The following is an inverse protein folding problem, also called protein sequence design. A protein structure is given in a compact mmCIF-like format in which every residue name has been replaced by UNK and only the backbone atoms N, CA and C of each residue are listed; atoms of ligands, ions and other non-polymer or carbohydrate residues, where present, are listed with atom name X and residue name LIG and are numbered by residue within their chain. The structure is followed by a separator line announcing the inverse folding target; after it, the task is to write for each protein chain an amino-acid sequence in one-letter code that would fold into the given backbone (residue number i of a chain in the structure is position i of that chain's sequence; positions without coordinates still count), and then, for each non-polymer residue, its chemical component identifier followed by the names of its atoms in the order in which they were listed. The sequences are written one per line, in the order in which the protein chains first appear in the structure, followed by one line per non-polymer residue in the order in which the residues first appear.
data_IF_428172008306
#
_entry.id   IF_428172008306
#
_cell.length_a   1.000
_cell.length_b   1.000
_cell.length_c   1.000
_cell.angle_alpha   90.00
_cell.angle_beta   90.00
_cell.angle_gamma   90.00
#
_symmetry.space_group_name_H-M   'P 1'
#
loop_
_entity.id
_entity.type
_entity.pdbx_description
1 polymer ?
#
# COMPACT_ATOMS: atom_id res chain seq x y z
N UNK A 1 18.49 -21.15 42.30
CA UNK A 1 17.02 -20.70 41.59
C UNK A 1 16.23 -19.93 42.36
N UNK A 2 16.24 -18.71 42.02
CA UNK A 2 16.22 -17.22 42.88
C UNK A 2 14.11 -17.73 42.82
N UNK A 3 13.59 -17.10 44.40
CA UNK A 3 12.24 -17.88 44.52
C UNK A 3 11.38 -16.46 43.82
N UNK A 4 12.15 -15.38 43.19
CA UNK A 4 11.53 -13.96 42.58
C UNK A 4 11.32 -14.35 41.18
N UNK A 5 11.83 -16.06 40.29
CA UNK A 5 11.58 -16.49 39.06
C UNK A 5 10.38 -16.63 38.83
N UNK A 6 9.85 -16.64 39.50
CA UNK A 6 8.26 -17.64 39.54
C UNK A 6 7.10 -16.33 39.45
N UNK A 7 7.02 -14.83 39.26
CA UNK A 7 5.77 -14.29 39.00
C UNK A 7 6.02 -14.49 37.49
N UNK A 8 4.74 -15.03 37.06
CA UNK A 8 3.98 -15.17 36.21
C UNK A 8 3.65 -13.44 35.23
N UNK A 9 4.21 -13.66 34.16
CA UNK A 9 4.22 -12.39 33.11
C UNK A 9 3.05 -12.18 32.87
N UNK A 10 2.51 -10.96 33.58
CA UNK A 10 1.29 -10.68 33.53
C UNK A 10 1.06 -9.83 31.95
N UNK A 11 0.45 -11.18 30.85
CA UNK A 11 0.41 -10.39 30.13
C UNK A 11 -0.14 -8.81 29.75
N UNK A 12 0.57 -8.00 28.85
CA UNK A 12 0.28 -6.58 29.15
C UNK A 12 -0.88 -5.96 28.68
N UNK A 13 -1.68 -5.14 28.49
CA UNK A 13 -2.78 -4.86 28.55
C UNK A 13 -3.45 -4.90 26.57
N UNK A 14 -2.26 -4.94 26.01
CA UNK A 14 -2.01 -5.29 24.36
C UNK A 14 -2.20 -6.42 24.17
N UNK A 15 -1.27 -7.27 24.90
CA UNK A 15 -1.40 -9.06 24.04
C UNK A 15 -2.70 -9.18 24.88
N UNK A 16 -2.88 -9.25 26.14
CA UNK A 16 -4.27 -9.61 26.54
C UNK A 16 -5.74 -9.21 25.47
N UNK A 17 -5.55 -7.52 24.95
CA UNK A 17 -6.82 -7.31 24.22
C UNK A 17 -6.28 -8.34 22.40
N UNK A 18 -5.14 -8.33 22.35
CA UNK A 18 -5.20 -9.12 21.15
C UNK A 18 -5.69 -10.42 21.05
N UNK A 19 -5.15 -11.37 22.06
CA UNK A 19 -6.05 -12.78 22.50
C UNK A 19 -7.45 -13.00 22.93
N UNK A 20 -8.11 -12.08 23.40
CA UNK A 20 -9.04 -11.59 23.32
C UNK A 20 -10.07 -11.58 21.95
N UNK A 21 -9.41 -11.06 21.16
CA UNK A 21 -9.58 -10.62 19.78
C UNK A 21 -9.49 -11.99 18.83
N UNK A 22 -8.31 -12.54 18.73
CA UNK A 22 -8.27 -13.96 18.29
C UNK A 22 -9.09 -14.90 18.63
N UNK A 23 -9.87 -14.76 20.25
CA UNK A 23 -10.65 -16.04 20.63
C UNK A 23 -12.01 -15.37 20.55
N UNK A 24 -12.49 -14.18 19.83
CA UNK A 24 -13.89 -14.02 19.64
C UNK A 24 -14.12 -13.14 20.10
N UNK A 25 -13.54 -12.77 21.50
CA UNK A 25 -14.27 -12.24 22.14
C UNK A 25 -14.25 -10.16 21.83
N UNK A 26 -15.15 -9.90 22.65
CA UNK A 26 -14.86 -8.15 22.14
C UNK A 26 -14.22 -8.02 23.39
N UNK A 27 -13.43 -6.52 23.43
CA UNK A 27 -12.06 -5.68 24.25
C UNK A 27 -13.02 -4.42 24.11
N UNK A 28 -12.87 -3.54 25.26
CA UNK A 28 -13.43 -1.97 25.26
C UNK A 28 -11.92 -1.34 25.02
N UNK A 29 -11.95 -0.77 23.87
CA UNK A 29 -11.43 0.48 23.55
C UNK A 29 -11.66 1.97 23.64
N UNK A 30 -10.14 2.19 24.41
CA UNK A 30 -10.60 3.85 25.17
C UNK A 30 -9.89 4.55 24.61
N UNK A 31 -10.43 6.06 23.98
CA UNK A 31 -9.36 7.08 23.77
C UNK A 31 -8.70 7.96 25.01
N UNK A 32 -7.59 7.63 25.30
CA UNK A 32 -7.04 8.18 26.39
C UNK A 32 -6.76 9.39 26.02
N UNK A 33 -6.74 10.48 24.68
CA UNK A 33 -5.95 11.29 24.41
C UNK A 33 -7.10 12.43 24.07
N UNK A 34 -8.31 11.97 23.45
CA UNK A 34 -9.22 12.79 22.92
C UNK A 34 -10.82 12.64 23.67
N UNK A 35 -11.33 13.50 23.45
CA UNK A 35 -13.20 13.91 23.97
C UNK A 35 -13.45 13.23 25.38
N UNK A 36 -12.35 13.00 26.32
CA UNK A 36 -12.68 12.95 27.79
C UNK A 36 -12.78 11.71 27.91
N UNK A 37 -12.14 10.74 27.51
CA UNK A 37 -11.80 9.01 27.17
C UNK A 37 -12.68 8.59 26.91
N UNK A 38 -14.15 8.44 25.89
CA UNK A 38 -14.72 7.84 25.21
C UNK A 38 -14.07 6.29 24.75
N UNK A 39 -14.88 5.46 24.87
CA UNK A 39 -14.75 3.99 24.92
C UNK A 39 -16.19 3.56 23.66
N UNK A 40 -15.05 2.57 22.85
CA UNK A 40 -16.24 1.46 21.76
C UNK A 40 -15.53 0.29 21.90
N UNK A 41 -16.61 -0.26 22.21
CA UNK A 41 -16.83 -1.94 21.85
C UNK A 41 -16.52 -2.19 20.45
N UNK A 42 -15.13 -3.25 20.28
CA UNK A 42 -14.34 -3.77 19.54
C UNK A 42 -14.46 -5.00 19.66
N UNK A 43 -14.90 -5.46 17.93
CA UNK A 43 -14.91 -7.18 18.16
C UNK A 43 -14.04 -7.26 16.53
N UNK A 44 -13.50 -8.47 16.24
CA UNK A 44 -12.86 -8.50 15.01
C UNK A 44 -14.02 -8.95 13.96
N UNK A 45 -14.22 -8.37 12.94
CA UNK A 45 -15.41 -8.61 11.81
C UNK A 45 -15.42 -9.91 11.68
N UNK A 46 -14.92 -10.85 11.40
CA UNK A 46 -14.82 -12.32 11.05
C UNK A 46 -16.07 -13.04 12.28
N UNK A 47 -15.98 -12.79 13.62
CA UNK A 47 -16.77 -13.12 14.60
C UNK A 47 -17.88 -11.82 14.83
N UNK A 48 -18.20 -10.93 14.14
CA UNK A 48 -19.18 -10.21 14.33
C UNK A 48 -20.52 -10.47 13.95
N UNK A 49 -21.12 -11.86 14.49
CA UNK A 49 -22.44 -12.50 14.12
C UNK A 49 -23.23 -11.83 14.82
N UNK A 50 -24.76 -12.07 14.41
CA UNK A 50 -25.74 -11.08 15.30
C UNK A 50 -25.79 -11.32 16.56
N UNK A 51 -25.64 -11.98 17.41
CA UNK A 51 -25.15 -11.72 18.78
C UNK A 51 -24.68 -11.13 19.37
N UNK A 52 -23.43 -10.91 18.68
CA UNK A 52 -22.09 -9.76 19.09
C UNK A 52 -23.16 -8.26 18.37
N UNK A 53 -23.53 -8.10 17.54
CA UNK A 53 -24.02 -7.21 16.81
C UNK A 53 -25.27 -6.54 17.84
N UNK A 54 -26.62 -7.77 18.33
CA UNK A 54 -27.11 -7.60 18.82
C UNK A 54 -27.15 -6.57 20.50
N UNK A 55 -25.83 -7.61 20.85
CA UNK A 55 -25.09 -7.25 22.16
C UNK A 55 -24.75 -5.96 22.25
N UNK A 56 -24.14 -5.56 21.08
CA UNK A 56 -23.14 -4.00 20.90
C UNK A 56 -24.70 -2.83 20.61
N UNK A 57 -25.57 -3.29 20.15
CA UNK A 57 -26.91 -2.44 19.92
C UNK A 57 -27.54 -1.97 21.17
N UNK A 58 -27.77 -3.12 22.62
CA UNK A 58 -28.91 -3.29 23.62
C UNK A 58 -27.51 -2.59 24.83
N UNK A 59 -26.20 -3.08 24.55
CA UNK A 59 -25.89 -2.80 25.77
C UNK A 59 -24.78 -1.40 25.52
N UNK A 60 -24.35 -1.44 24.69
CA UNK A 60 -23.59 -0.14 24.15
C UNK A 60 -24.24 1.17 23.87
N UNK A 61 -25.49 0.42 23.00
CA UNK A 61 -26.52 1.67 22.53
C UNK A 61 -25.49 2.88 21.21
N UNK A 62 -24.96 2.45 20.76
CA UNK A 62 -23.93 3.67 19.57
C UNK A 62 -24.58 2.92 18.68
N UNK A 63 -23.59 3.94 17.60
CA UNK A 63 -23.89 3.45 16.24
C UNK A 63 -23.18 2.16 15.93
N UNK A 64 -23.64 1.56 15.43
CA UNK A 64 -22.14 -0.08 14.63
C UNK A 64 -21.70 0.01 13.40
N UNK A 65 -20.45 0.06 13.69
CA UNK A 65 -19.72 1.04 12.28
C UNK A 65 -18.50 -0.39 11.96
N UNK A 66 -18.03 -0.13 10.92
CA UNK A 66 -16.91 -1.30 10.91
C UNK A 66 -15.82 -0.54 10.25
N UNK A 67 -14.56 -0.20 10.59
CA UNK A 67 -13.48 0.26 10.65
C UNK A 67 -12.38 -0.98 9.66
N UNK A 68 -12.12 -0.09 8.72
CA UNK A 68 -11.40 -0.76 7.40
C UNK A 68 -10.17 -0.16 7.02
N UNK A 69 -9.20 -0.80 6.77
CA UNK A 69 -8.06 -0.25 5.59
C UNK A 69 -8.06 0.55 4.53
N UNK A 70 -7.51 1.68 4.37
CA UNK A 70 -7.75 2.38 3.33
C UNK A 70 -7.62 1.62 1.65
N UNK A 71 -7.01 0.47 1.47
CA UNK A 71 -6.70 -0.51 0.48
C UNK A 71 -8.27 -0.88 0.67
N UNK A 72 -9.03 -1.89 1.81
CA UNK A 72 -10.17 -2.76 1.71
C UNK A 72 -11.30 -1.24 1.10
N UNK A 73 -10.80 -0.62 1.74
CA UNK A 73 -12.22 0.73 1.02
C UNK A 73 -12.24 1.07 -0.80
N UNK A 74 -10.89 1.13 -0.60
CA UNK A 74 -10.67 1.33 -2.16
C UNK A 74 -11.22 -0.33 -3.16
N UNK A 75 -10.83 -0.99 -2.60
CA UNK A 75 -10.83 -2.30 -3.33
C UNK A 75 -12.71 -2.32 -3.63
N UNK A 76 -13.51 -2.17 -2.45
CA UNK A 76 -14.34 -2.29 -1.94
C UNK A 76 -15.40 -0.62 -2.88
N UNK A 77 -14.56 -0.28 -3.63
CA UNK A 77 -15.64 1.21 -4.02
C UNK A 77 -16.05 1.98 -2.96
N UNK A 78 -15.90 1.97 -1.96
CA UNK A 78 -16.53 2.95 -1.03
C UNK A 78 -16.31 4.26 -1.33
N UNK A 79 -17.33 5.07 -1.10
CA UNK A 79 -16.92 6.79 -1.64
C UNK A 79 -16.96 7.28 0.13
N UNK A 80 -16.45 9.07 0.50
CA UNK A 80 -16.74 8.97 1.39
C UNK A 80 -17.77 10.03 1.53
N UNK A 81 -18.35 10.11 2.72
CA UNK A 81 -19.54 10.98 3.03
C UNK A 81 -19.12 12.38 3.21
N UNK A 82 -19.97 12.93 2.50
CA UNK A 82 -19.54 14.62 2.55
C UNK A 82 -18.83 15.63 1.54
N UNK A 83 -19.39 16.74 1.23
CA UNK A 83 -18.57 17.94 0.12
C UNK A 83 -17.27 17.95 1.04
N UNK A 84 -16.56 19.16 0.22
CA UNK A 84 -14.86 19.36 0.83
C UNK A 84 -15.66 20.40 1.58
N UNK A 85 -16.55 21.13 2.07
CA UNK A 85 -16.80 21.89 2.74
C UNK A 85 -17.54 21.85 4.03
N UNK A 86 -18.20 20.57 4.31
CA UNK A 86 -18.70 20.01 5.32
C UNK A 86 -18.35 18.53 5.93
N UNK A 87 -17.32 19.28 6.79
CA UNK A 87 -16.87 18.11 7.48
C UNK A 87 -17.24 17.56 9.25
N UNK A 88 -17.93 16.32 9.51
CA UNK A 88 -18.05 16.40 10.33
C UNK A 88 -16.94 16.08 11.64
N UNK A 89 -17.19 16.29 12.55
CA UNK A 89 -15.75 16.08 13.80
C UNK A 89 -15.23 14.28 13.20
N UNK A 90 -15.76 13.57 12.87
CA UNK A 90 -15.65 12.22 12.44
C UNK A 90 -14.28 12.32 10.95
N UNK A 91 -14.43 13.44 10.38
CA UNK A 91 -13.18 14.05 9.72
C UNK A 91 -13.77 12.93 8.28
N UNK A 92 -12.26 12.95 7.23
CA UNK A 92 -12.49 12.16 6.08
C UNK A 92 -12.58 10.61 6.28
N UNK A 93 -12.68 10.02 7.73
CA UNK A 93 -12.76 8.58 7.95
C UNK A 93 -14.10 7.83 7.61
N UNK A 94 -15.32 8.64 7.76
CA UNK A 94 -16.10 7.99 7.58
C UNK A 94 -16.98 7.70 5.86
N UNK A 95 -17.29 6.90 5.37
CA UNK A 95 -17.72 6.54 4.45
C UNK A 95 -19.25 6.44 4.11
N UNK A 96 -19.95 6.34 2.88
CA UNK A 96 -20.95 5.86 2.48
C UNK A 96 -21.51 5.29 2.93
N UNK A 97 -22.64 4.89 3.91
CA UNK A 97 -23.08 3.54 4.69
C UNK A 97 -23.59 2.54 3.59
N UNK A 98 -23.29 1.55 3.85
CA UNK A 98 -23.27 -0.26 2.92
C UNK A 98 -24.67 -0.80 3.50
N UNK A 99 -24.72 -1.85 2.68
CA UNK A 99 -25.70 -3.11 2.59
C UNK A 99 -25.14 -4.12 2.18
N UNK A 100 -24.86 -5.26 2.35
CA UNK A 100 -24.68 -6.06 1.56
C UNK A 100 -25.82 -6.76 0.33
N UNK A 101 -25.60 -6.64 -0.95
CA UNK A 101 -26.50 -6.82 -1.64
C UNK A 101 -27.74 -8.15 -1.88
N UNK A 102 -27.30 -8.92 -1.37
CA UNK A 102 -27.53 -10.38 -0.78
C UNK A 102 -27.40 -10.98 1.03
N UNK A 103 -28.14 -11.72 0.78
CA UNK A 103 -28.67 -12.38 1.86
C UNK A 103 -29.26 -11.44 3.50
N UNK A 104 -29.75 -10.60 2.90
CA UNK A 104 -30.69 -9.28 3.89
C UNK A 104 -31.82 -9.24 3.72
N UNK A 105 -32.71 -9.28 4.80
CA UNK A 105 -34.00 -8.38 4.40
C UNK A 105 -33.86 -6.57 4.00
N UNK A 106 -34.30 -6.06 5.25
CA UNK A 106 -34.28 -4.65 5.57
C UNK A 106 -32.91 -3.94 6.08
N UNK A 107 -32.07 -4.44 6.08
CA UNK A 107 -30.46 -4.12 6.18
C UNK A 107 -30.53 -4.00 8.28
N UNK A 108 -31.69 -3.73 8.60
CA UNK A 108 -31.60 -3.29 9.86
C UNK A 108 -31.38 -4.35 11.20
N UNK A 109 -31.73 -5.33 10.84
CA UNK A 109 -31.67 -6.62 11.99
C UNK A 109 -30.11 -6.68 12.42
N UNK A 110 -30.21 -7.33 13.75
CA UNK A 110 -28.86 -7.69 13.99
C UNK A 110 -28.42 -8.92 12.78
N UNK A 111 -28.49 -9.72 12.68
CA UNK A 111 -28.58 -10.72 11.28
C UNK A 111 -28.21 -10.11 10.06
N UNK A 112 -28.66 -9.32 9.85
CA UNK A 112 -28.31 -8.55 8.49
C UNK A 112 -27.44 -7.58 8.34
N UNK A 113 -27.21 -6.86 9.34
CA UNK A 113 -25.93 -5.66 9.57
C UNK A 113 -24.59 -6.71 9.99
N UNK A 114 -24.96 -7.99 10.67
CA UNK A 114 -23.70 -8.83 10.30
C UNK A 114 -23.48 -9.36 9.44
N UNK A 115 -24.53 -9.75 8.42
CA UNK A 115 -24.18 -10.28 7.14
C UNK A 115 -23.20 -9.22 6.23
N UNK A 116 -23.69 -7.84 6.46
CA UNK A 116 -22.96 -6.50 5.56
C UNK A 116 -21.63 -6.81 6.30
N UNK A 117 -21.29 -6.25 7.41
CA UNK A 117 -19.98 -6.64 7.89
C UNK A 117 -19.17 -7.97 7.45
N UNK A 118 -19.76 -9.09 7.12
CA UNK A 118 -18.99 -9.82 6.69
C UNK A 118 -18.66 -9.97 5.16
N UNK A 119 -19.83 -9.21 4.45
CA UNK A 119 -19.89 -9.16 2.67
C UNK A 119 -18.07 -7.82 2.87
N UNK A 120 -18.44 -6.64 3.84
CA UNK A 120 -17.47 -5.96 3.97
C UNK A 120 -15.99 -6.49 4.30
N UNK A 121 -15.89 -7.21 5.14
CA UNK A 121 -14.45 -7.39 5.56
C UNK A 121 -14.11 -8.58 4.85
N UNK A 122 -14.71 -9.40 4.08
CA UNK A 122 -14.44 -11.18 3.13
C UNK A 122 -13.29 -10.41 1.98
N UNK A 123 -12.08 -10.59 1.71
CA UNK A 123 -11.10 -10.56 0.77
C UNK A 123 -11.73 -10.31 -0.30
N UNK A 124 -12.24 -11.69 -0.75
CA UNK A 124 -13.21 -11.66 -2.22
C UNK A 124 -13.80 -11.17 -2.56
N UNK A 125 -14.85 -10.16 -1.75
CA UNK A 125 -15.67 -9.36 -2.14
C UNK A 125 -15.36 -7.71 -2.54
N UNK A 126 -16.34 -7.61 -3.97
CA UNK A 126 -15.82 -6.32 -4.66
C UNK A 126 -17.40 -5.39 -4.39
N UNK A 127 -16.97 -4.25 -5.07
CA UNK A 127 -18.02 -3.29 -5.12
C UNK A 127 -19.73 -3.85 -5.45
N UNK A 128 -19.50 -4.71 -6.66
CA UNK A 128 -21.05 -5.49 -6.73
C UNK A 128 -21.62 -6.48 -5.84
N UNK A 129 -20.67 -6.57 -4.46
CA UNK A 129 -21.43 -7.67 -3.67
C UNK A 129 -21.88 -6.82 -2.08
N UNK A 130 -22.18 -4.76 -2.74
CA UNK A 130 -22.23 -4.29 -2.13
C UNK A 130 -23.55 -3.17 -2.41
N UNK A 131 -24.58 -2.18 -1.84
CA UNK A 131 -25.15 -1.35 -1.95
C UNK A 131 -25.35 -0.09 -1.36
N UNK A 132 -25.38 1.01 -1.89
CA UNK A 132 -25.36 2.13 -0.95
C UNK A 132 -26.65 2.95 -1.19
N UNK A 133 -27.21 3.39 0.10
CA UNK A 133 -26.57 3.63 1.34
C UNK A 133 -27.29 2.53 1.80
N UNK A 134 -26.64 2.00 3.12
CA UNK A 134 -27.02 1.15 4.15
C UNK A 134 -27.17 1.29 5.80
N UNK A 135 -27.37 0.18 6.27
CA UNK A 135 -26.94 0.33 7.67
C UNK A 135 -25.56 -0.09 8.53
N UNK A 136 -24.82 -0.07 7.55
CA UNK A 136 -23.64 0.09 8.22
C UNK A 136 -22.69 1.15 8.17
N UNK A 137 -21.77 2.04 8.71
CA UNK A 137 -21.36 2.86 8.60
C UNK A 137 -19.77 2.41 8.49
N UNK A 138 -19.07 2.13 7.49
CA UNK A 138 -17.36 2.03 7.21
C UNK A 138 -16.83 3.42 7.52
N UNK A 139 -15.98 3.06 8.56
CA UNK A 139 -14.76 3.90 8.82
C UNK A 139 -13.26 3.49 8.43
N UNK A 140 -12.97 4.38 7.56
CA UNK A 140 -11.76 3.91 6.72
C UNK A 140 -10.17 4.69 7.51
N UNK A 141 -9.19 4.03 7.99
CA UNK A 141 -8.22 3.94 8.89
C UNK A 141 -7.07 4.74 7.72
N UNK A 142 -6.38 5.71 8.17
CA UNK A 142 -5.10 6.30 7.65
C UNK A 142 -4.36 5.38 6.97
N UNK A 143 -3.97 5.59 5.69
CA UNK A 143 -2.58 4.78 5.25
C UNK A 143 -1.54 4.24 6.00
N UNK A 144 -1.03 5.59 6.45
CA UNK A 144 -0.02 5.00 7.67
C UNK A 144 -0.57 4.70 9.16
N UNK A 145 -1.60 4.34 9.54
CA UNK A 145 -2.56 3.39 10.69
C UNK A 145 -2.45 4.24 11.70
N UNK A 146 -2.21 3.37 12.82
CA UNK A 146 -1.99 4.08 14.30
C UNK A 146 -1.10 5.30 14.56
N UNK A 147 0.16 5.03 13.84
CA UNK A 147 1.29 5.99 13.91
C UNK A 147 0.51 7.58 13.41
N UNK A 148 0.12 7.54 12.33
CA UNK A 148 -0.50 8.44 11.36
C UNK A 148 -1.49 9.42 12.35
N UNK A 149 -2.58 8.42 12.40
CA UNK A 149 -3.60 9.07 13.35
C UNK A 149 -3.75 8.10 14.73
N UNK A 150 -3.76 8.22 15.82
CA UNK A 150 -3.66 7.74 17.36
C UNK A 150 -5.20 7.62 17.44
N UNK A 151 -6.37 7.40 16.51
CA UNK A 151 -7.89 7.11 16.59
C UNK A 151 -7.92 5.36 16.78
N UNK A 152 -9.20 5.62 17.60
CA UNK A 152 -10.14 4.02 17.45
C UNK A 152 -10.22 3.44 16.35
N UNK A 153 -10.22 4.19 15.54
CA UNK A 153 -10.92 3.51 14.12
C UNK A 153 -9.48 2.71 13.53
N UNK A 154 -8.12 3.33 13.79
CA UNK A 154 -6.75 2.88 13.30
C UNK A 154 -6.34 1.69 14.09
N UNK A 155 -6.79 1.86 15.72
CA UNK A 155 -6.03 0.84 16.54
C UNK A 155 -7.08 -0.34 16.46
N UNK A 156 -8.36 -0.36 15.98
CA UNK A 156 -9.00 -1.67 15.54
C UNK A 156 -8.73 -2.35 14.64
N UNK A 157 -8.02 -1.58 13.52
CA UNK A 157 -7.42 -2.53 12.19
C UNK A 157 -5.99 -2.97 12.82
N UNK A 158 -5.54 -2.53 13.25
CA UNK A 158 -4.34 -2.39 14.00
C UNK A 158 -4.07 -3.43 14.84
N UNK A 159 -4.96 -3.40 16.14
CA UNK A 159 -5.57 -4.55 16.43
C UNK A 159 -5.77 -5.93 16.10
N UNK A 160 -6.95 -6.12 15.05
CA UNK A 160 -7.19 -7.33 14.42
C UNK A 160 -5.90 -7.57 13.31
N UNK A 161 -5.48 -6.99 12.85
CA UNK A 161 -4.31 -7.54 12.43
C UNK A 161 -2.93 -7.91 13.01
N UNK A 162 -2.84 -7.45 14.47
CA UNK A 162 -1.85 -7.94 15.42
C UNK A 162 -2.45 -9.26 15.86
N UNK A 163 -4.00 -9.44 15.94
CA UNK A 163 -4.38 -11.07 16.30
C UNK A 163 -4.38 -11.50 15.14
N UNK A 164 -3.80 -11.39 14.22
CA UNK A 164 -3.55 -12.59 12.84
C UNK A 164 -5.27 -12.74 12.01
N UNK A 165 -5.92 -11.38 12.25
CA UNK A 165 -7.03 -11.86 11.09
C UNK A 165 -6.95 -10.71 10.25
N UNK A 166 -8.55 -10.33 9.84
CA UNK A 166 -8.59 -9.86 8.21
C UNK A 166 -8.50 -8.12 8.32
N UNK A 167 -7.27 -8.12 9.88
CA UNK A 167 -7.36 -6.44 9.97
C UNK A 167 -8.81 -5.17 9.78
N UNK A 168 -9.68 -6.09 9.91
CA UNK A 168 -11.41 -5.66 9.90
C UNK A 168 -12.12 -5.47 11.60
N UNK A 169 -12.07 -3.72 12.07
CA UNK A 169 -12.57 -4.37 13.38
C UNK A 169 -14.16 -3.13 13.36
N UNK A 170 -15.15 -4.21 14.16
CA UNK A 170 -16.40 -3.56 14.45
C UNK A 170 -16.63 -2.87 15.89
N UNK A 171 -16.33 -1.61 15.97
CA UNK A 171 -16.72 -0.88 16.67
C UNK A 171 -18.32 -0.17 17.04
N UNK A 172 -18.73 -0.07 18.15
CA UNK A 172 -19.72 0.30 18.91
C UNK A 172 -19.50 1.70 20.00
N UNK A 173 -19.83 2.75 19.90
CA UNK A 173 -19.46 3.68 20.81
C UNK A 173 -20.42 2.92 22.26
N UNK A 174 -19.83 3.31 23.26
CA UNK A 174 -20.61 3.05 24.80
C UNK A 174 -21.26 4.35 24.99
N UNK A 175 -21.84 4.35 25.13
CA UNK A 175 -23.28 5.15 25.76
C UNK A 175 -24.04 4.89 27.05
N UNK A 176 -24.27 5.53 28.26
CA UNK A 176 -24.73 5.54 29.49
C UNK A 176 -26.45 5.45 28.91
N UNK A 177 -26.83 4.97 29.95
CA UNK A 177 -28.49 4.88 29.74
C UNK A 177 -29.31 6.59 29.82
N UNK A 178 -28.90 7.45 30.35
CA UNK A 178 -29.22 8.41 29.44
C UNK A 178 -28.79 8.95 28.36
N UNK A 179 -28.33 8.42 27.69
CA UNK A 179 -27.76 8.88 26.57
C UNK A 179 -26.79 9.60 26.26
N UNK A 180 -25.68 9.65 26.86
CA UNK A 180 -24.51 10.57 27.25
C UNK A 180 -23.37 9.46 26.91
N UNK A 181 -22.75 9.90 26.50
CA UNK A 181 -21.33 9.42 26.13
C UNK A 181 -20.92 8.98 27.35
N UNK A 182 -20.64 7.49 27.66
CA UNK A 182 -19.64 6.61 28.91
C UNK A 182 -18.53 7.28 28.64
N UNK A 183 -17.85 7.66 29.79
CA UNK A 183 -16.30 7.92 30.09
C UNK A 183 -16.09 7.68 31.15
N UNK A 184 -14.63 7.35 31.61
CA UNK A 184 -13.65 7.32 32.31
C UNK A 184 -14.33 6.17 33.04
N UNK A 185 -14.56 5.92 34.70
CA UNK A 185 -15.00 5.15 35.19
C UNK A 185 -16.66 4.77 34.97
N UNK A 186 -17.40 5.15 34.31
CA UNK A 186 -18.50 4.57 33.32
C UNK A 186 -18.11 3.37 32.25
N UNK A 187 -16.80 3.73 31.66
CA UNK A 187 -16.38 2.14 31.50
C UNK A 187 -15.78 1.43 31.49
N UNK A 188 -15.07 2.11 33.16
CA UNK A 188 -14.70 0.71 33.89
C UNK A 188 -15.44 -0.24 34.30
N UNK A 189 -16.70 1.00 34.75
CA UNK A 189 -17.97 0.20 35.31
C UNK A 189 -18.82 -1.25 34.01
N UNK A 190 -18.64 -0.34 33.29
CA UNK A 190 -19.25 -0.97 32.09
C UNK A 190 -18.49 -2.41 31.46
N UNK A 191 -16.74 -2.18 31.36
CA UNK A 191 -16.48 -3.36 31.80
C UNK A 191 -16.10 -3.83 32.45
N UNK A 192 -16.16 -4.25 33.73
CA UNK A 192 -16.60 -4.87 35.00
C UNK A 192 -17.59 -6.02 34.75
N UNK A 193 -18.96 -5.12 34.67
CA UNK A 193 -20.35 -5.66 34.19
C UNK A 193 -20.13 -6.82 33.25
N UNK A 194 -19.37 -6.32 31.95
CA UNK A 194 -19.38 -7.85 30.85
C UNK A 194 -18.15 -8.62 31.06
N UNK A 195 -17.42 -8.39 31.77
CA UNK A 195 -15.93 -9.05 31.68
C UNK A 195 -15.06 -8.94 30.67
N UNK A 196 -15.41 -7.20 30.39
CA UNK A 196 -14.29 -6.85 29.00
C UNK A 196 -12.67 -6.29 29.84
N UNK A 197 -12.30 -6.79 28.80
CA UNK A 197 -10.36 -6.31 28.74
C UNK A 197 -10.64 -4.79 28.09
N UNK A 198 -10.19 -3.90 28.99
CA UNK A 198 -9.91 -2.60 28.61
C UNK A 198 -8.42 -2.01 28.25
N UNK A 199 -8.34 -1.63 26.61
CA UNK A 199 -7.53 -1.19 25.81
C UNK A 199 -7.04 0.22 26.02
N UNK A 200 -6.21 0.81 25.99
CA UNK A 200 -6.10 2.57 25.55
C UNK A 200 -5.29 2.48 24.05
N UNK A 201 -5.74 3.74 23.38
CA UNK A 201 -5.40 3.93 22.22
C UNK A 201 -4.02 3.87 22.07
N UNK A 202 -3.46 4.64 23.40
CA UNK A 202 -2.24 5.37 23.56
C UNK A 202 -1.41 3.68 23.60
N UNK A 203 -1.92 2.56 24.13
CA UNK A 203 -1.01 1.50 24.19
C UNK A 203 -0.87 0.90 22.78
N UNK A 204 -1.84 0.64 21.96
CA UNK A 204 -1.63 0.49 20.17
C UNK A 204 -0.66 1.32 19.92
N UNK A 205 -0.54 2.43 20.08
CA UNK A 205 0.32 3.46 19.45
C UNK A 205 1.77 3.55 19.88
N UNK A 206 1.70 2.76 20.88
CA UNK A 206 3.02 2.07 21.93
C UNK A 206 3.64 1.54 21.70
N UNK A 207 3.15 0.06 21.35
CA UNK A 207 3.23 -1.20 20.61
C UNK A 207 3.99 -0.54 19.41
N UNK A 208 3.18 -0.50 18.41
CA UNK A 208 3.54 -0.17 16.96
C UNK A 208 4.95 0.64 16.69
N UNK A 209 5.00 1.60 17.85
CA UNK A 209 6.08 2.17 17.54
C UNK A 209 7.63 1.41 18.25
N UNK A 210 7.35 0.89 19.21
CA UNK A 210 8.33 0.02 19.88
C UNK A 210 8.36 -1.43 18.38
N UNK A 211 7.58 -1.47 17.60
CA UNK A 211 7.84 -2.58 16.57
C UNK A 211 8.69 -1.84 15.23
N UNK A 212 7.93 -0.52 15.05
CA UNK A 212 8.91 0.47 14.09
C UNK A 212 9.94 -0.11 13.30
N UNK A 213 10.87 0.14 14.08
CA UNK A 213 11.98 -0.18 14.23
C UNK A 213 12.84 -1.76 13.51
N UNK A 214 12.38 -2.76 14.02
CA UNK A 214 12.59 -4.27 13.86
C UNK A 214 11.42 -4.32 12.07
N UNK A 215 10.70 -3.85 11.94
CA UNK A 215 10.22 -3.84 10.86
C UNK A 215 10.60 -3.29 9.38
N UNK A 216 11.04 -1.99 9.91
CA UNK A 216 12.15 -1.13 9.00
C UNK A 216 13.54 -1.99 8.78
N UNK A 217 13.87 -2.79 9.88
CA UNK A 217 15.32 -3.41 9.66
C UNK A 217 14.88 -4.30 9.07
N UNK A 218 13.82 -5.41 9.07
CA UNK A 218 13.49 -6.62 8.23
C UNK A 218 13.40 -6.16 6.72
N UNK A 219 12.58 -5.13 6.10
CA UNK A 219 12.38 -4.66 4.85
C UNK A 219 13.66 -4.25 4.32
N UNK A 220 14.48 -3.53 5.43
CA UNK A 220 15.64 -3.07 4.55
C UNK A 220 16.75 -4.18 4.76
N UNK A 221 16.59 -4.90 5.35
CA UNK A 221 17.38 -6.43 5.06
C UNK A 221 16.98 -7.13 3.80
N UNK A 222 15.32 -7.49 3.29
CA UNK A 222 15.18 -8.11 2.56
C UNK A 222 15.64 -7.30 1.02
N UNK A 223 15.41 -5.95 1.44
CA UNK A 223 15.51 -5.18 -0.23
C UNK A 223 17.08 -5.75 0.00
N UNK A 224 18.19 -5.59 0.70
CA UNK A 224 19.27 -5.91 0.11
C UNK A 224 19.74 -7.19 -0.22
N UNK A 225 19.05 -8.20 0.25
CA UNK A 225 19.54 -9.46 -0.48
C UNK A 225 18.60 -9.93 -1.72
N UNK A 226 17.40 -8.84 -2.02
CA UNK A 226 16.61 -9.21 -3.08
C UNK A 226 17.74 -8.58 -3.99
N UNK A 227 18.32 -7.38 -3.86
CA UNK A 227 19.15 -6.77 -4.64
C UNK A 227 20.71 -7.70 -5.17
N UNK A 228 20.99 -8.22 -3.71
CA UNK A 228 21.89 -9.15 -3.89
C UNK A 228 21.68 -10.34 -4.71
N UNK A 229 21.06 -11.14 -4.82
CA UNK A 229 20.20 -12.19 -5.62
C UNK A 229 20.09 -11.68 -6.72
N UNK A 230 19.18 -10.66 -6.86
CA UNK A 230 19.54 -10.16 -8.72
C UNK A 230 20.41 -9.74 -9.51
N UNK A 231 21.49 -9.72 -8.44
CA UNK A 231 22.76 -9.09 -8.35
C UNK A 231 23.37 -9.82 -9.46
N UNK A 232 22.59 -11.79 -9.43
CA UNK A 232 23.49 -13.01 -10.21
C UNK A 232 22.94 -12.71 -11.83
N UNK A 233 22.07 -12.05 -12.29
CA UNK A 233 21.04 -11.97 -13.02
C UNK A 233 21.85 -11.07 -14.23
N UNK A 234 22.70 -11.43 -14.91
CA UNK A 234 23.62 -10.44 -15.23
C UNK A 234 22.61 -9.67 -16.46
N UNK A 235 22.74 -8.54 -16.59
CA UNK A 235 21.49 -7.34 -17.46
C UNK A 235 22.32 -6.75 -18.64
N UNK A 236 22.04 -6.47 -19.76
CA UNK A 236 22.34 -5.23 -20.17
C UNK A 236 22.12 -3.38 -19.37
N UNK A 237 22.51 -2.76 -19.93
CA UNK A 237 22.28 -1.56 -19.33
C UNK A 237 21.49 -0.79 -20.17
N UNK A 238 20.54 -0.06 -20.26
CA UNK A 238 19.89 1.12 -20.94
C UNK A 238 19.36 2.08 -19.97
N UNK A 239 19.26 3.15 -20.66
CA UNK A 239 18.72 4.45 -20.45
C UNK A 239 17.25 4.91 -20.63
N UNK A 240 16.55 4.87 -20.12
CA UNK A 240 14.90 5.29 -20.56
C UNK A 240 15.41 6.69 -20.15
N UNK A 241 14.50 7.40 -22.05
CA UNK A 241 14.42 8.50 -22.15
C UNK A 241 13.00 9.10 -22.34
N UNK A 242 12.58 10.28 -22.19
CA UNK A 242 11.22 10.71 -22.44
C UNK A 242 11.17 12.62 -22.43
N UNK A 243 10.39 12.85 -22.91
CA UNK A 243 10.09 15.07 -22.20
C UNK A 243 9.01 14.75 -21.82
N UNK A 244 9.61 16.05 -20.64
CA UNK A 244 8.98 16.35 -19.48
C UNK A 244 8.09 17.49 -20.07
N UNK A 245 7.11 17.89 -19.23
CA UNK A 245 6.19 18.96 -20.00
C UNK A 245 6.72 20.62 -20.41
N UNK A 246 8.07 21.04 -20.08
CA UNK A 246 8.75 22.02 -20.41
C UNK A 246 9.31 21.89 -21.87
N UNK A 247 9.43 20.59 -22.16
CA UNK A 247 10.28 19.99 -23.67
C UNK A 247 11.52 19.22 -22.83
N UNK A 248 11.96 19.92 -21.66
CA UNK A 248 12.91 19.15 -21.89
C UNK A 248 13.25 17.66 -21.71
N UNK A 249 14.21 17.41 -22.37
CA UNK A 249 14.77 16.02 -22.12
C UNK A 249 15.07 15.44 -20.50
N UNK A 250 14.65 14.11 -20.27
CA UNK A 250 14.69 13.65 -19.12
C UNK A 250 15.08 12.10 -19.17
N UNK A 251 15.70 11.25 -18.11
CA UNK A 251 16.02 10.31 -18.68
C UNK A 251 16.66 9.48 -17.49
N UNK A 252 16.74 8.16 -16.96
CA UNK A 252 16.77 7.01 -15.91
C UNK A 252 17.41 6.42 -16.65
N UNK A 253 18.93 5.58 -15.68
CA UNK A 253 19.63 4.41 -15.98
C UNK A 253 18.71 3.28 -15.63
N UNK A 254 18.12 2.28 -16.45
CA UNK A 254 17.38 1.14 -16.25
C UNK A 254 17.89 -0.28 -16.83
N UNK A 255 18.19 -1.36 -15.46
CA UNK A 255 18.45 -2.74 -16.21
C UNK A 255 17.21 -3.46 -16.13
N UNK A 256 16.31 -3.05 -15.50
CA UNK A 256 14.82 -3.66 -15.41
C UNK A 256 13.93 -3.89 -16.91
N UNK A 257 14.37 -3.71 -17.51
CA UNK A 257 13.25 -3.83 -19.14
C UNK A 257 13.63 -5.66 -20.19
N UNK A 258 12.89 -5.69 -20.35
CA UNK A 258 12.29 -6.83 -21.28
C UNK A 258 11.13 -6.95 -22.42
N UNK A 259 11.75 -7.60 -23.44
CA UNK A 259 10.55 -7.98 -24.68
C UNK A 259 9.39 -8.64 -23.57
N UNK A 260 8.05 -8.57 -24.46
CA UNK A 260 7.13 -9.03 -23.66
C UNK A 260 6.41 -9.54 -24.98
N UNK A 261 5.99 -9.13 -26.34
CA UNK A 261 5.30 -9.69 -27.56
C UNK A 261 5.83 -9.28 -28.38
N UNK A 262 6.22 -10.02 -29.43
CA UNK A 262 6.31 -9.40 -30.91
C UNK A 262 5.12 -9.48 -31.80
N UNK A 263 3.98 -9.89 -31.59
CA UNK A 263 2.24 -9.60 -32.36
C UNK A 263 1.72 -8.88 -31.18
N UNK A 264 1.11 -7.67 -31.05
CA UNK A 264 1.81 -6.89 -31.07
C UNK A 264 3.14 -6.47 -30.93
N UNK A 265 4.33 -5.45 -30.99
CA UNK A 265 5.74 -5.25 -30.59
C UNK A 265 5.95 -5.14 -29.41
N UNK A 266 5.65 -5.63 -27.97
CA UNK A 266 5.67 -5.04 -27.17
C UNK A 266 6.88 -4.80 -25.82
N UNK A 267 7.22 -4.19 -25.18
CA UNK A 267 8.24 -4.11 -24.34
C UNK A 267 7.98 -4.14 -22.63
N UNK A 268 8.83 -4.21 -21.66
CA UNK A 268 8.69 -3.35 -20.49
C UNK A 268 9.87 -3.04 -20.21
N UNK A 269 9.54 -1.76 -19.24
CA UNK A 269 10.30 -1.08 -18.52
C UNK A 269 9.60 -0.71 -16.73
N UNK A 270 10.94 -1.04 -16.09
CA UNK A 270 9.98 -1.31 -14.18
C UNK A 270 10.93 0.53 -14.15
N UNK A 271 10.08 1.34 -13.97
CA UNK A 271 10.85 2.79 -13.30
C UNK A 271 10.09 2.70 -11.72
N UNK A 272 10.81 4.04 -10.81
CA UNK A 272 10.77 4.08 -9.21
C UNK A 272 9.36 4.93 -9.93
N UNK A 273 8.72 4.87 -8.59
CA UNK A 273 7.60 6.17 -8.01
C UNK A 273 7.85 7.08 -8.54
N UNK A 274 9.15 7.13 -7.58
CA UNK A 274 9.82 8.94 -7.38
C UNK A 274 10.84 9.53 -8.51
N UNK A 275 10.45 9.11 -10.21
CA UNK A 275 11.46 8.69 -11.03
C UNK A 275 10.68 10.19 -12.03
N UNK A 276 11.55 11.37 -12.04
CA UNK A 276 10.95 12.36 -12.87
C UNK A 276 10.57 11.80 -14.31
N UNK A 277 11.59 10.66 -14.89
CA UNK A 277 11.37 10.20 -15.99
C UNK A 277 9.83 9.74 -16.08
N UNK A 278 9.46 8.90 -14.91
CA UNK A 278 8.34 8.28 -15.03
C UNK A 278 7.62 9.72 -15.09
N UNK A 279 7.33 10.30 -14.05
CA UNK A 279 6.42 11.59 -14.80
C UNK A 279 6.46 12.24 -16.07
N UNK A 280 7.69 11.92 -16.57
CA UNK A 280 7.60 12.74 -17.96
C UNK A 280 6.76 11.64 -19.08
N UNK A 281 6.98 10.15 -18.91
CA UNK A 281 6.46 8.73 -19.39
C UNK A 281 5.08 8.97 -19.38
N UNK A 282 4.64 9.48 -18.13
CA UNK A 282 2.76 9.55 -18.22
C UNK A 282 2.50 10.41 -19.19
N UNK A 283 3.10 11.94 -18.61
CA UNK A 283 2.64 13.60 -19.73
C UNK A 283 2.67 12.85 -20.93
N UNK A 284 3.97 12.69 -21.77
CA UNK A 284 3.80 12.67 -23.09
C UNK A 284 3.42 11.26 -23.64
N UNK A 285 3.28 10.51 -23.12
CA UNK A 285 2.35 9.09 -23.52
C UNK A 285 3.74 7.96 -24.18
N UNK A 286 4.96 8.61 -24.09
CA UNK A 286 6.17 8.43 -25.31
C UNK A 286 7.06 8.36 -24.49
N UNK A 287 8.29 7.07 -24.85
CA UNK A 287 9.54 7.08 -24.60
C UNK A 287 10.34 6.89 -25.34
N UNK A 288 11.83 6.66 -24.99
CA UNK A 288 12.72 5.36 -25.89
C UNK A 288 13.68 4.68 -24.63
N UNK A 289 14.05 3.34 -25.22
CA UNK A 289 15.02 2.83 -24.71
C UNK A 289 16.26 3.03 -24.90
N UNK A 290 17.21 3.33 -24.82
CA UNK A 290 18.58 3.62 -25.67
C UNK A 290 19.43 2.50 -24.63
N UNK A 291 19.94 1.27 -25.41
CA UNK A 291 20.66 0.28 -25.11
C UNK A 291 22.07 0.28 -24.80
N UNK A 292 22.78 0.76 -24.04
CA UNK A 292 24.09 1.21 -24.18
C UNK A 292 24.97 0.00 -24.47
N UNK A 293 26.05 1.01 -25.19
CA UNK A 293 27.55 0.42 -25.64
C UNK A 293 28.44 0.59 -24.34
N UNK A 294 29.29 -0.55 -24.04
CA UNK A 294 30.75 -0.23 -23.37
C UNK A 294 31.12 1.46 -22.92
N UNK A 295 31.25 1.32 -24.33
CA UNK A 295 32.16 2.74 -23.65
C UNK A 295 31.03 3.90 -23.91
N UNK A 296 29.52 3.78 -23.86
CA UNK A 296 28.91 4.64 -23.04
C UNK A 296 28.64 4.02 -21.32
N UNK A 297 29.46 3.88 -20.74
CA UNK A 297 29.46 3.63 -19.14
C UNK A 297 29.00 5.43 -18.24
N UNK A 298 29.60 6.30 -19.01
CA UNK A 298 30.04 7.57 -18.33
C UNK A 298 27.86 7.99 -18.65
N UNK A 299 27.03 7.63 -19.68
CA UNK A 299 26.18 8.37 -19.51
C UNK A 299 25.26 7.47 -18.90
N UNK A 300 25.69 6.05 -18.42
CA UNK A 300 24.86 4.87 -17.23
C UNK A 300 24.88 5.71 -15.88
N UNK A 301 26.17 6.07 -15.44
CA UNK A 301 26.64 6.93 -13.90
C UNK A 301 26.11 8.19 -14.24
N UNK A 302 25.87 9.10 -15.00
CA UNK A 302 25.09 9.87 -15.03
C UNK A 302 23.60 10.06 -15.25
N UNK A 303 22.77 9.57 -15.34
CA UNK A 303 21.35 8.97 -15.60
C UNK A 303 21.18 8.08 -14.23
N UNK A 304 22.01 7.58 -13.59
CA UNK A 304 22.15 6.78 -12.26
C UNK A 304 21.45 7.70 -11.14
N UNK A 305 22.15 8.77 -11.23
CA UNK A 305 22.12 9.68 -9.98
C UNK A 305 20.50 10.46 -9.92
N UNK A 306 20.40 11.02 -9.02
CA UNK A 306 18.96 11.54 -8.65
C UNK A 306 18.88 13.42 -8.79
N UNK A 307 17.59 13.62 -9.12
CA UNK A 307 17.65 14.90 -9.24
C UNK A 307 18.04 15.99 -10.20
N UNK A 308 18.91 17.42 -10.07
CA UNK A 308 19.18 17.99 -11.35
C UNK A 308 19.61 17.22 -12.76
N UNK A 309 20.71 16.61 -11.94
CA UNK A 309 21.20 15.64 -12.86
C UNK A 309 21.03 14.96 -14.03
N UNK A 310 19.55 14.24 -13.73
CA UNK A 310 18.80 13.85 -15.17
C UNK A 310 18.04 14.54 -16.10
N UNK A 311 18.38 16.40 -15.71
CA UNK A 311 17.63 17.27 -16.71
C UNK A 311 19.18 17.79 -17.64
N UNK A 312 19.46 16.72 -18.38
CA UNK A 312 21.26 16.94 -18.87
C UNK A 312 21.48 17.99 -19.80
N UNK A 313 21.90 18.95 -19.40
CA UNK A 313 22.26 20.07 -20.50
C UNK A 313 23.48 19.94 -21.56
N UNK A 314 24.27 19.18 -20.58
CA UNK A 314 25.67 18.61 -21.21
C UNK A 314 25.75 16.72 -22.05
N UNK A 315 24.07 16.21 -22.19
CA UNK A 315 24.23 14.66 -23.16
C UNK A 315 23.41 15.83 -24.51
N UNK A 316 23.84 15.00 -25.24
CA UNK A 316 23.79 15.44 -26.74
C UNK A 316 22.56 14.08 -26.90
N UNK A 317 21.37 14.61 -27.14
CA UNK A 317 19.83 14.27 -27.41
C UNK A 317 19.82 14.03 -29.07
N UNK A 318 19.70 12.87 -29.50
CA UNK A 318 18.92 13.31 -30.97
C UNK A 318 17.34 13.01 -30.76
N UNK A 319 16.74 13.90 -30.95
CA UNK A 319 15.56 13.85 -31.20
C UNK A 319 15.04 13.33 -32.31
N UNK A 320 14.15 11.98 -32.05
CA UNK A 320 13.50 11.09 -32.67
C UNK A 320 11.98 11.70 -33.44
N UNK A 321 11.32 11.27 -34.53
CA UNK A 321 10.48 11.87 -35.34
C UNK A 321 8.79 12.08 -34.50
N UNK A 322 9.12 10.62 -33.48
CA UNK A 322 8.19 10.51 -32.66
C UNK A 322 8.12 11.35 -31.68
N UNK A 323 8.94 12.33 -31.18
CA UNK A 323 9.20 13.29 -30.85
C UNK A 323 10.21 12.88 -29.15
N UNK A 324 10.58 11.81 -29.03
CA UNK A 324 11.12 11.66 -27.77
C UNK A 324 12.90 11.67 -27.73
N UNK A 325 13.71 11.69 -26.97
CA UNK A 325 14.97 11.94 -27.03
C UNK A 325 15.46 10.55 -27.08
N UNK A 326 16.60 10.50 -27.73
CA UNK A 326 17.39 9.55 -27.99
C UNK A 326 18.90 9.75 -27.41
N UNK A 327 19.59 8.74 -27.18
CA UNK A 327 21.09 8.98 -26.67
C UNK A 327 22.32 8.54 -28.15
N UNK A 328 23.25 9.49 -28.49
CA UNK A 328 23.45 8.83 -30.26
C UNK A 328 24.48 7.79 -29.75
N UNK A 329 24.75 6.93 -30.69
CA UNK A 329 25.75 6.48 -30.31
C UNK A 329 24.77 4.88 -29.83
N UNK A 330 24.10 4.82 -28.72
CA UNK A 330 23.63 3.79 -28.01
C UNK A 330 23.63 2.44 -29.29
N UNK A 331 23.74 1.44 -28.81
CA UNK A 331 24.09 -0.30 -29.40
C UNK A 331 22.40 -0.52 -30.11
N UNK A 332 21.37 -0.09 -29.07
CA UNK A 332 19.96 0.21 -29.70
C UNK A 332 19.17 0.80 -29.26
N UNK A 333 18.21 1.70 -30.44
CA UNK A 333 17.40 2.54 -29.31
C UNK A 333 15.71 1.79 -29.79
N UNK A 334 14.66 1.98 -28.82
CA UNK A 334 13.52 1.35 -29.42
C UNK A 334 12.56 3.17 -28.67
N UNK A 335 12.09 3.46 -29.41
CA UNK A 335 10.92 4.72 -29.15
C UNK A 335 9.38 4.03 -29.32
N UNK A 336 8.87 3.93 -28.41
CA UNK A 336 7.77 3.43 -27.64
C UNK A 336 6.54 4.62 -27.65
N UNK A 337 5.31 4.10 -27.85
CA UNK A 337 4.21 4.87 -27.38
C UNK A 337 4.11 4.07 -26.27
N UNK A 338 2.82 4.66 -24.92
CA UNK A 338 3.04 3.96 -23.70
C UNK A 338 1.48 3.22 -24.15
N UNK A 339 1.56 2.17 -23.90
CA UNK A 339 0.25 0.88 -24.32
C UNK A 339 -0.64 0.88 -22.48
N UNK A 340 0.47 0.31 -21.59
CA UNK A 340 -0.42 0.42 -20.01
C UNK A 340 1.24 0.44 -19.21
N UNK A 341 0.53 1.02 -17.91
CA UNK A 341 1.22 1.61 -16.46
C UNK A 341 0.83 0.36 -15.51
N UNK A 342 1.59 -0.04 -14.92
CA UNK A 342 0.55 -1.13 -13.47
C UNK A 342 1.53 -0.93 -12.26
N UNK A 343 0.84 -0.37 -11.66
CA UNK A 343 1.50 -0.34 -10.35
C UNK A 343 2.34 -1.91 -9.90
N UNK A 344 3.31 -1.46 -9.14
CA UNK A 344 4.41 -2.89 -8.97
C UNK A 344 5.10 -2.41 -7.75
N UNK A 345 5.09 -2.32 -6.49
CA UNK A 345 5.57 -1.81 -5.01
C UNK A 345 5.72 -0.76 -5.45
N UNK A 346 7.03 -0.27 -5.10
CA UNK A 346 8.07 1.33 -5.15
C UNK A 346 8.23 1.98 -6.66
N UNK A 347 8.14 0.41 -7.29
CA UNK A 347 8.25 0.64 -9.19
C UNK A 347 6.46 1.27 -9.69
N UNK A 348 6.72 0.74 -11.00
CA UNK A 348 5.88 1.16 -12.03
C UNK A 348 6.25 0.31 -13.04
N UNK A 349 5.30 -0.97 -13.73
CA UNK A 349 5.65 -1.31 -14.65
C UNK A 349 5.13 -0.33 -16.20
N UNK A 350 6.23 -0.08 -16.90
CA UNK A 350 5.73 0.77 -17.95
C UNK A 350 5.52 -0.41 -19.22
N UNK A 351 4.35 -0.63 -19.85
CA UNK A 351 4.53 -1.14 -21.06
C UNK A 351 4.31 -0.50 -22.28
N UNK A 352 5.29 -0.39 -23.30
CA UNK A 352 5.11 0.34 -24.34
C UNK A 352 5.17 -0.45 -26.01
N UNK A 353 4.53 -0.10 -26.52
CA UNK A 353 4.05 -0.34 -27.91
C UNK A 353 5.71 -0.11 -28.54
N UNK A 354 6.22 -1.03 -29.73
CA UNK A 354 7.60 -0.10 -30.11
C UNK A 354 6.86 0.24 -31.71
N UNK A 355 6.99 1.62 -31.53
CA UNK A 355 7.13 2.39 -32.87
C UNK A 355 8.31 2.00 -34.15
N UNK A 356 9.40 2.77 -33.37
CA UNK A 356 10.77 2.54 -33.98
C UNK A 356 11.46 1.91 -33.40
N UNK A 357 12.53 0.80 -34.04
CA UNK A 357 13.75 0.24 -33.20
C UNK A 357 14.59 0.62 -34.58
N UNK A 358 15.52 1.01 -33.85
CA UNK A 358 17.28 1.01 -34.63
C UNK A 358 18.16 0.42 -33.48
N UNK A 359 19.30 -0.54 -34.24
CA UNK A 359 20.27 -0.63 -34.10
C UNK A 359 22.29 -0.32 -34.60
N UNK A 360 23.00 -0.75 -33.82
CA UNK A 360 24.23 -0.57 -34.87
C UNK A 360 24.45 -1.48 -35.41
N UNK A 361 25.53 -0.97 -36.13
CA UNK A 361 26.30 -2.50 -37.21
C UNK A 361 26.56 -3.34 -36.28
N UNK A 362 27.06 -4.92 -36.86
CA UNK A 362 27.93 -5.67 -35.81
C UNK A 362 29.10 -5.30 -35.55
N UNK A 363 29.69 -5.41 -33.89
CA UNK A 363 30.71 -5.68 -33.49
C UNK A 363 31.01 -4.28 -32.64
N UNK A 364 30.16 -3.75 -32.14
CA UNK A 364 30.08 -3.09 -30.60
C UNK A 364 29.66 -3.86 -29.80
N UNK A 365 30.34 -3.48 -28.34
CA UNK A 365 29.46 -4.35 -27.40
C UNK A 365 28.68 -3.59 -26.47
N UNK A 366 28.07 -4.83 -25.43
CA UNK A 366 27.00 -4.15 -24.98
C UNK A 366 27.18 -3.92 -23.57
N UNK A 367 27.15 -2.51 -22.91
CA UNK A 367 27.67 -2.11 -21.57
C UNK A 367 26.60 -3.60 -20.63
N UNK A 368 27.60 -4.40 -19.68
CA UNK A 368 26.99 -4.99 -18.63
C UNK A 368 26.83 -4.56 -17.87
N UNK A 369 25.72 -5.29 -16.31
CA UNK A 369 25.74 -4.67 -15.38
C UNK A 369 25.75 -6.29 -14.29
N UNK A 370 26.81 -6.95 -13.29
CA UNK A 370 26.57 -7.61 -13.33
C UNK A 370 26.63 -7.63 -11.55
N UNK A 371 26.42 -8.20 -10.65
CA UNK A 371 26.64 -8.12 -8.83
C UNK A 371 26.86 -6.42 -8.85
N UNK A 372 25.96 -5.40 -9.33
CA UNK A 372 26.83 -4.47 -8.72
C UNK A 372 27.44 -3.58 -9.45
N UNK A 373 28.60 -4.38 -10.45
CA UNK A 373 29.47 -3.67 -11.30
C UNK A 373 29.36 -3.72 -12.58
N UNK A 374 30.06 -2.66 -13.35
CA UNK A 374 29.71 -2.79 -15.14
C UNK A 374 30.76 -4.16 -15.22
N UNK A 375 30.45 -4.94 -16.48
CA UNK A 375 31.19 -6.07 -16.81
C UNK A 375 31.47 -5.38 -18.22
N UNK A 376 32.43 -6.76 -18.72
CA UNK A 376 32.86 -6.48 -20.48
C UNK A 376 32.33 -7.98 -20.57
N UNK A 377 32.09 -8.37 -21.88
CA UNK A 377 31.58 -9.67 -22.61
C UNK A 377 32.70 -9.98 -23.32
N UNK A 378 33.43 -11.05 -23.41
CA UNK A 378 34.73 -11.65 -24.41
C UNK A 378 33.74 -12.56 -25.31
N UNK A 379 33.67 -11.77 -26.57
CA UNK A 379 33.19 -12.61 -27.40
C UNK A 379 34.28 -13.44 -28.12
N UNK A 380 34.36 -14.26 -29.04
CA UNK A 380 35.14 -15.09 -30.07
C UNK A 380 35.03 -14.55 -30.84
N UNK A 381 35.71 -13.93 -32.21
CA UNK A 381 35.38 -13.44 -33.43
C UNK A 381 34.68 -14.54 -34.15
N UNK A 382 34.90 -15.66 -34.28
CA UNK A 382 34.18 -16.63 -34.44
C UNK A 382 32.84 -16.68 -34.68
N UNK A 383 32.57 -16.46 -33.20
CA UNK A 383 31.16 -16.87 -33.05
C UNK A 383 30.00 -15.41 -33.13
N UNK A 384 30.31 -14.53 -33.86
CA UNK A 384 29.49 -13.78 -34.34
C UNK A 384 28.95 -13.73 -35.94
N UNK A 385 29.53 -14.51 -36.91
CA UNK A 385 29.66 -14.57 -38.27
C UNK A 385 28.67 -15.56 -38.34
N UNK A 386 27.88 -16.05 -37.21
CA UNK A 386 26.35 -17.05 -37.50
C UNK A 386 25.23 -16.68 -36.87
#
# INVERSE_FOLDING_TARGET
MNPLDLVPDIPDAFSLAADELSAGRMVLLRDDRERQGEGDLLIAAEFADAAAINFMATEARGLVCVALSTERCVKLGLEQIGNRGNQSSLGDSAMVSIEAREGVTTGISAGDRARTIAVAADPASGPADLVQPGHIFPLRARPGGILERAGRTEAAVELTSVAGLRGAGVLCQVMREDGHMATGEDLEVFATRHGLAILDVSDVARHRRAEAPAAAAEIARTSRLMRDVMGHFATGVSVITARAGDGAPVGTTANAVSSVSLDPPLLLACLARSSETLAAVRESGRFAVNILADEQRHHSDRFAKKGDAVRSHEVEFHDHDLGVPTIPGALATIACAVEAIHPAGDHEIVVGYAQHLEHREPGAKPLLFYRGAYSEIHIEEDELAA
#
